data_IF_063851680861
#
_entry.id   IF_063851680861
#
_cell.length_a   1.000
_cell.length_b   1.000
_cell.length_c   1.000
_cell.angle_alpha   90.00
_cell.angle_beta   90.00
_cell.angle_gamma   90.00
#
_symmetry.space_group_name_H-M   'P 1'
#
loop_
_entity.id
_entity.type
_entity.pdbx_description
1 polymer ?
#
# COMPACT_ATOMS: atom_id res chain seq x y z
N UNK A 1 -17.59 0.36 -15.02
CA UNK A 1 -18.80 0.52 -14.14
C UNK A 1 -18.72 -0.22 -12.89
N UNK A 2 -18.23 0.36 -11.56
CA UNK A 2 -18.90 -0.57 -9.91
C UNK A 2 -19.55 0.40 -9.17
N UNK A 3 -20.53 -0.57 -9.08
CA UNK A 3 -21.53 -0.15 -7.68
C UNK A 3 -20.75 -0.71 -6.38
N UNK A 4 -20.30 0.46 -5.32
CA UNK A 4 -19.11 0.45 -4.20
C UNK A 4 -19.63 -0.20 -3.20
N UNK A 5 -19.53 -0.76 -2.59
CA UNK A 5 -19.48 -1.42 -0.91
C UNK A 5 -18.75 -0.81 -0.38
N UNK A 6 -17.49 -1.18 -0.46
CA UNK A 6 -16.76 -0.12 0.86
C UNK A 6 -15.58 0.98 -0.20
N UNK A 7 -15.20 1.89 0.60
CA UNK A 7 -14.13 3.06 -0.11
C UNK A 7 -12.97 2.83 1.44
N UNK A 8 -11.78 3.08 0.78
CA UNK A 8 -10.90 4.03 1.98
C UNK A 8 -10.44 5.27 1.62
N UNK A 9 -10.38 5.47 2.78
CA UNK A 9 -9.48 7.10 2.75
C UNK A 9 -7.82 6.83 3.22
N UNK A 10 -7.67 7.60 2.06
CA UNK A 10 -5.53 7.29 2.30
C UNK A 10 -5.56 8.95 2.38
N UNK A 11 -4.03 9.02 3.23
CA UNK A 11 -3.32 10.34 3.27
C UNK A 11 -3.03 10.61 2.06
N UNK A 12 -3.18 10.04 0.35
CA UNK A 12 -3.49 10.47 -0.18
C UNK A 12 -4.25 10.93 -0.97
N UNK A 13 -5.59 11.06 -0.70
CA UNK A 13 -6.90 11.75 -1.00
C UNK A 13 -6.44 13.10 -0.85
N UNK A 14 -6.31 13.46 0.73
CA UNK A 14 -5.87 14.40 1.17
C UNK A 14 -4.79 15.78 0.03
N UNK A 15 -3.67 14.97 0.29
CA UNK A 15 -2.42 15.54 -0.88
C UNK A 15 -2.75 16.09 -1.84
N UNK A 16 -3.96 15.04 -2.46
CA UNK A 16 -3.65 15.42 -4.20
C UNK A 16 -5.17 16.65 -4.14
N UNK A 17 -6.24 16.37 -3.39
CA UNK A 17 -7.13 17.58 -2.91
C UNK A 17 -6.31 19.11 -3.17
N UNK A 18 -4.82 18.73 -1.96
CA UNK A 18 -3.87 20.04 -1.56
C UNK A 18 -3.11 20.59 -2.56
N UNK A 19 -3.29 19.65 -4.08
CA UNK A 19 -2.31 20.12 -4.66
C UNK A 19 -1.20 20.00 -5.08
N UNK A 20 -0.48 18.99 -3.90
CA UNK A 20 0.50 18.60 -3.61
C UNK A 20 1.57 17.46 -4.76
N UNK A 21 0.77 17.63 -5.87
CA UNK A 21 1.62 16.77 -6.70
C UNK A 21 1.51 17.38 -8.02
N UNK A 22 1.24 18.67 -7.91
CA UNK A 22 1.83 19.69 -8.82
C UNK A 22 0.73 20.09 -9.66
N UNK A 23 -0.51 18.75 -9.70
CA UNK A 23 -1.61 19.26 -10.86
C UNK A 23 -2.92 19.42 -9.28
N UNK A 24 -3.53 20.69 -9.53
CA UNK A 24 -4.44 21.17 -8.61
C UNK A 24 -5.73 20.50 -8.87
N UNK A 25 -6.26 19.78 -7.51
CA UNK A 25 -7.53 18.97 -8.16
C UNK A 25 -8.40 20.12 -8.92
N UNK A 26 -9.34 19.57 -9.55
CA UNK A 26 -10.01 20.55 -10.95
C UNK A 26 -11.20 20.81 -10.10
N UNK A 27 -12.18 21.97 -10.12
CA UNK A 27 -12.86 22.84 -9.18
C UNK A 27 -14.33 21.58 -9.66
N UNK A 28 -14.77 21.18 -8.31
CA UNK A 28 -15.96 20.26 -8.69
C UNK A 28 -15.40 18.45 -8.85
N UNK A 29 -14.26 18.10 -8.17
CA UNK A 29 -13.81 16.96 -8.57
C UNK A 29 -14.34 16.10 -7.18
N UNK A 30 -14.81 14.91 -7.82
CA UNK A 30 -15.08 13.96 -6.92
C UNK A 30 -13.74 12.85 -6.29
N UNK A 31 -13.21 13.49 -5.26
CA UNK A 31 -11.89 12.35 -4.58
C UNK A 31 -12.97 11.25 -4.19
N UNK A 32 -11.38 10.34 -3.68
CA UNK A 32 -11.21 9.03 -3.37
C UNK A 32 -10.67 8.09 -4.62
N UNK A 33 -9.83 7.72 -3.55
CA UNK A 33 -8.60 6.50 -4.15
C UNK A 33 -8.82 5.53 -3.97
N UNK A 34 -9.53 4.79 -3.75
CA UNK A 34 -9.65 3.51 -3.52
C UNK A 34 -11.17 3.04 -2.87
N UNK A 35 -11.28 1.99 -4.23
CA UNK A 35 -12.73 1.15 -3.98
C UNK A 35 -13.12 -0.05 -4.08
N UNK A 36 -13.93 -0.95 -3.60
CA UNK A 36 -14.76 -1.90 -3.55
C UNK A 36 -15.63 -2.17 -4.03
N UNK A 37 -16.31 -3.21 -4.69
CA UNK A 37 -17.99 -3.81 -4.87
C UNK A 37 -17.86 -4.70 -6.30
N UNK A 38 -19.09 -4.45 -6.82
CA UNK A 38 -19.37 -5.41 -7.96
C UNK A 38 -19.55 -4.74 -9.13
N UNK A 39 -19.65 -5.36 -10.27
CA UNK A 39 -19.54 -4.93 -11.38
C UNK A 39 -20.58 -4.43 -11.66
N UNK A 40 -21.26 -3.33 -12.21
CA UNK A 40 -22.65 -3.25 -12.66
C UNK A 40 -22.35 -3.26 -13.90
N UNK A 41 -21.09 -2.40 -14.94
CA UNK A 41 -21.82 -2.34 -16.35
C UNK A 41 -20.21 -2.61 -16.76
N UNK A 42 -19.63 -3.18 -17.68
CA UNK A 42 -18.83 -3.10 -18.66
C UNK A 42 -18.55 -2.58 -20.05
N UNK A 43 -17.45 -1.93 -20.56
CA UNK A 43 -17.31 -0.98 -22.15
C UNK A 43 -17.36 -2.66 -23.12
N UNK A 44 -17.73 -2.43 -24.48
CA UNK A 44 -18.25 -3.12 -24.97
C UNK A 44 -16.52 -3.95 -25.27
N UNK A 45 -15.38 -3.26 -25.07
CA UNK A 45 -13.81 -3.32 -25.76
C UNK A 45 -13.80 -4.24 -24.17
N UNK A 46 -14.04 -3.65 -23.26
CA UNK A 46 -13.15 -5.00 -21.73
C UNK A 46 -13.88 -5.97 -21.23
N UNK A 47 -12.98 -7.02 -21.60
CA UNK A 47 -12.89 -8.63 -21.61
C UNK A 47 -12.41 -9.67 -20.18
N UNK A 48 -12.07 -8.82 -19.69
CA UNK A 48 -11.28 -9.24 -18.01
C UNK A 48 -12.47 -9.53 -17.43
N UNK A 49 -13.44 -8.25 -17.43
CA UNK A 49 -14.70 -8.17 -15.91
C UNK A 49 -15.99 -8.59 -16.54
N UNK A 50 -16.85 -8.92 -15.74
CA UNK A 50 -18.09 -9.27 -16.01
C UNK A 50 -18.93 -8.59 -15.06
N UNK A 51 -20.20 -7.99 -15.34
CA UNK A 51 -21.10 -7.91 -14.78
C UNK A 51 -21.50 -8.91 -13.49
N UNK A 52 -21.91 -8.29 -12.14
CA UNK A 52 -22.04 -9.51 -10.93
C UNK A 52 -20.54 -9.49 -10.42
N UNK A 53 -19.22 -9.83 -10.80
CA UNK A 53 -18.06 -9.65 -10.25
C UNK A 53 -17.68 -8.78 -9.29
N UNK A 54 -16.89 -9.07 -8.06
CA UNK A 54 -16.46 -9.00 -6.86
C UNK A 54 -14.87 -8.10 -7.47
N UNK A 55 -15.09 -6.84 -6.91
CA UNK A 55 -13.34 -6.25 -7.49
C UNK A 55 -13.32 -5.35 -6.46
N UNK A 56 -11.61 -5.23 -6.50
CA UNK A 56 -11.20 -3.86 -5.75
C UNK A 56 -10.34 -3.04 -7.24
N UNK A 57 -10.30 -1.70 -6.90
CA UNK A 57 -9.81 -0.95 -8.03
C UNK A 57 -9.28 0.41 -7.30
N UNK A 58 -8.28 0.68 -7.63
CA UNK A 58 -7.30 2.27 -7.00
C UNK A 58 -7.82 3.01 -8.18
N UNK A 59 -9.01 3.68 -8.76
CA UNK A 59 -9.40 4.67 -9.47
C UNK A 59 -7.95 6.35 -9.60
N UNK A 60 -7.45 6.27 -8.16
CA UNK A 60 -7.11 7.76 -7.66
C UNK A 60 -8.50 9.33 -7.64
N UNK A 61 -9.31 9.26 -8.45
CA UNK A 61 -10.30 9.86 -8.11
C UNK A 61 -11.95 9.22 -8.33
N UNK A 62 -12.82 9.58 -8.17
CA UNK A 62 -14.58 9.22 -8.34
C UNK A 62 -14.46 7.98 -7.31
N UNK A 63 -14.03 7.95 -6.56
CA UNK A 63 -14.05 6.66 -5.35
C UNK A 63 -15.32 7.44 -4.34
N UNK A 64 -15.41 8.61 -3.96
CA UNK A 64 -16.36 8.71 -2.76
C UNK A 64 -17.58 8.80 -3.46
N UNK A 65 -17.97 8.07 -4.09
CA UNK A 65 -19.22 7.91 -4.41
C UNK A 65 -19.94 6.32 -4.63
N UNK A 66 -21.47 6.16 -4.74
CA UNK A 66 -21.74 5.24 -4.71
C UNK A 66 -21.33 3.83 -6.20
N UNK A 67 -21.11 5.04 -7.21
CA UNK A 67 -20.75 4.12 -8.30
C UNK A 67 -19.72 4.92 -9.01
N UNK A 68 -18.60 4.21 -9.42
CA UNK A 68 -17.10 4.66 -10.22
C UNK A 68 -17.18 3.73 -11.53
N UNK A 69 -16.75 5.10 -12.38
CA UNK A 69 -16.27 4.35 -13.54
C UNK A 69 -14.91 4.51 -13.38
N UNK A 70 -14.11 3.23 -13.46
CA UNK A 70 -12.57 2.89 -13.91
C UNK A 70 -11.86 2.37 -14.88
N UNK A 71 -10.87 2.73 -15.21
CA UNK A 71 -9.89 1.91 -16.36
C UNK A 71 -10.14 0.40 -15.74
N UNK A 72 -9.85 -0.62 -16.36
CA UNK A 72 -9.75 -2.26 -16.12
C UNK A 72 -8.39 -2.52 -15.68
N UNK A 73 -7.61 -1.70 -16.49
CA UNK A 73 -6.18 -2.02 -15.63
C UNK A 73 -6.11 -1.66 -14.10
N UNK A 74 -7.02 -0.85 -13.49
CA UNK A 74 -6.58 -0.02 -12.65
C UNK A 74 -7.89 -0.98 -11.67
N UNK A 75 -8.12 -1.96 -12.13
CA UNK A 75 -9.20 -3.05 -11.16
C UNK A 75 -8.58 -4.57 -11.24
N UNK A 76 -8.94 -5.22 -9.95
CA UNK A 76 -8.63 -6.50 -9.82
C UNK A 76 -9.66 -7.29 -9.07
N UNK A 77 -9.48 -8.78 -9.71
CA UNK A 77 -10.51 -9.47 -8.97
C UNK A 77 -10.76 -9.52 -7.49
N UNK A 78 -11.61 -9.53 -7.12
CA UNK A 78 -12.08 -9.66 -5.34
C UNK A 78 -12.01 -11.45 -5.43
N UNK A 79 -11.64 -12.51 -4.44
CA UNK A 79 -11.80 -13.41 -4.13
C UNK A 79 -12.92 -13.48 -2.56
N UNK A 80 -13.96 -14.74 -2.85
CA UNK A 80 -15.07 -14.02 -2.46
C UNK A 80 -14.78 -14.70 -0.34
N UNK A 81 -13.92 -14.96 -0.53
CA UNK A 81 -13.01 -14.71 1.01
C UNK A 81 -12.58 -13.89 1.65
N UNK A 82 -12.28 -12.44 0.86
CA UNK A 82 -12.28 -11.68 1.29
C UNK A 82 -12.96 -10.02 1.52
N UNK A 83 -13.14 -9.58 2.26
CA UNK A 83 -14.43 -9.16 2.25
C UNK A 83 -14.46 -7.46 1.59
N UNK A 84 -15.51 -6.69 1.00
CA UNK A 84 -15.21 -5.49 0.56
C UNK A 84 -14.39 -4.26 1.09
N UNK A 85 -14.56 -4.66 2.40
CA UNK A 85 -13.87 -3.76 3.40
C UNK A 85 -12.00 -3.46 3.66
N UNK A 86 -11.92 -4.98 4.05
CA UNK A 86 -10.58 -5.64 3.97
C UNK A 86 -9.99 -4.97 2.34
N UNK A 87 -10.69 -5.32 1.65
CA UNK A 87 -9.93 -4.89 0.21
C UNK A 87 -9.61 -3.67 0.12
N UNK A 88 -11.10 -2.93 0.30
CA UNK A 88 -10.29 -1.71 0.33
C UNK A 88 -9.27 -0.74 1.27
N UNK A 89 -9.47 -2.00 2.23
CA UNK A 89 -8.24 -1.17 3.25
C UNK A 89 -7.24 -1.39 2.39
N UNK A 90 -7.00 -2.24 1.91
CA UNK A 90 -5.57 -2.74 1.46
C UNK A 90 -5.36 -2.11 0.36
N UNK A 91 -6.22 -1.96 -0.66
CA UNK A 91 -5.89 -1.67 -2.11
C UNK A 91 -4.41 -0.88 -2.57
N UNK A 92 -4.85 0.30 -1.73
CA UNK A 92 -3.58 1.57 -2.25
C UNK A 92 -1.98 0.93 -1.61
N UNK A 93 -2.95 1.24 -0.21
CA UNK A 93 -1.27 0.57 0.65
C UNK A 93 -0.38 -0.88 0.53
N UNK A 94 -1.08 -1.77 0.06
CA UNK A 94 -0.86 -2.93 -0.36
C UNK A 94 0.00 -2.91 -1.70
N UNK A 95 -0.62 -2.46 -2.60
CA UNK A 95 -0.68 -2.27 -4.02
C UNK A 95 1.13 -1.33 -4.20
N UNK A 96 1.31 -0.50 -3.40
CA UNK A 96 2.74 0.61 -2.89
C UNK A 96 3.11 0.25 -2.26
N UNK A 97 3.36 -0.58 -1.30
CA UNK A 97 3.93 -1.47 -0.24
C UNK A 97 4.66 -2.41 -0.86
N UNK A 98 4.07 -3.30 -1.89
CA UNK A 98 4.73 -4.70 -2.75
C UNK A 98 5.44 -3.78 -4.22
N UNK A 99 4.99 -3.18 -4.74
CA UNK A 99 5.79 -2.19 -6.08
C UNK A 99 6.46 -1.42 -5.94
N UNK A 100 6.92 -1.08 -4.51
CA UNK A 100 8.12 -0.85 -4.00
C UNK A 100 9.04 -1.83 -3.55
N UNK A 101 8.80 -2.79 -3.00
CA UNK A 101 9.86 -3.76 -2.61
C UNK A 101 9.71 -4.89 -3.68
N UNK A 102 8.90 -5.00 -4.82
CA UNK A 102 9.49 -5.82 -5.86
C UNK A 102 9.67 -5.62 -7.07
N UNK A 103 9.60 -3.97 -7.38
CA UNK A 103 9.98 -3.61 -8.97
C UNK A 103 10.29 -2.69 -8.73
N UNK A 104 10.57 -1.47 -7.33
CA UNK A 104 11.57 -0.14 -7.06
C UNK A 104 12.91 -0.26 -6.52
N UNK A 105 12.64 -1.78 -5.45
CA UNK A 105 13.80 -2.10 -4.47
C UNK A 105 14.24 -3.32 -5.20
N UNK A 106 13.47 -4.39 -6.16
CA UNK A 106 13.77 -5.50 -7.00
C UNK A 106 14.30 -6.40 -5.98
N UNK A 107 14.30 -6.54 -4.61
CA UNK A 107 14.44 -7.32 -3.59
C UNK A 107 14.32 -8.58 -3.99
N UNK A 108 15.95 -9.10 -3.58
CA UNK A 108 16.30 -10.76 -3.90
C UNK A 108 16.33 -11.46 -2.72
N UNK A 109 16.01 -12.67 -2.91
CA UNK A 109 16.36 -13.66 -1.58
C UNK A 109 17.50 -13.85 -1.26
N UNK A 110 17.75 -13.27 0.49
CA UNK A 110 18.76 -13.31 1.17
C UNK A 110 19.46 -11.41 1.20
N UNK A 111 18.52 -11.36 0.57
CA UNK A 111 19.37 -9.44 0.48
C UNK A 111 18.58 -9.18 1.61
N UNK A 112 19.19 -8.11 2.59
CA UNK A 112 18.47 -7.34 3.59
C UNK A 112 18.04 -6.00 3.12
N UNK A 113 16.84 -5.53 3.86
CA UNK A 113 16.10 -4.29 3.90
C UNK A 113 15.42 -3.74 4.78
N UNK A 114 15.57 -2.53 5.06
CA UNK A 114 14.90 -1.51 6.00
C UNK A 114 13.54 -0.40 5.29
N UNK A 115 12.39 -0.73 6.00
CA UNK A 115 11.38 -0.21 5.60
C UNK A 115 11.48 1.27 7.34
N UNK A 116 10.81 2.24 6.41
CA UNK A 116 10.51 2.92 7.36
C UNK A 116 9.05 3.15 7.48
N UNK A 117 8.08 3.45 8.60
CA UNK A 117 6.57 3.43 8.86
C UNK A 117 6.22 2.11 8.91
N UNK A 118 6.80 0.77 9.57
CA UNK A 118 6.33 -0.56 9.53
C UNK A 118 4.90 -0.74 9.72
N UNK A 119 4.46 -0.07 10.29
CA UNK A 119 2.78 -0.29 11.22
C UNK A 119 1.87 0.66 10.33
N UNK A 120 2.20 1.63 9.32
CA UNK A 120 1.26 2.04 8.22
C UNK A 120 0.89 0.86 7.50
N UNK A 121 -0.22 1.30 6.75
CA UNK A 121 -0.66 0.20 5.67
C UNK A 121 0.21 0.06 4.61
N UNK A 122 1.19 0.81 4.05
CA UNK A 122 2.44 0.83 3.16
C UNK A 122 3.46 -0.08 3.84
N UNK A 123 3.89 0.32 4.62
CA UNK A 123 5.13 -0.10 5.61
C UNK A 123 4.86 -1.74 5.84
N UNK A 124 3.61 -2.07 6.16
CA UNK A 124 3.06 -3.10 6.72
C UNK A 124 3.25 -4.45 5.50
N UNK A 125 2.31 -3.92 4.53
CA UNK A 125 2.47 -3.98 3.31
C UNK A 125 3.75 -4.87 2.71
N UNK A 126 4.46 -3.87 3.21
CA UNK A 126 6.20 -3.57 2.57
C UNK A 126 6.96 -5.11 3.01
N UNK A 127 6.62 -5.19 4.93
CA UNK A 127 7.16 -6.16 5.61
C UNK A 127 6.53 -7.14 5.01
N UNK A 128 5.89 -7.66 5.56
CA UNK A 128 4.75 -9.11 4.41
C UNK A 128 5.50 -9.38 3.22
N UNK A 129 5.59 -8.26 2.28
CA UNK A 129 6.28 -8.76 0.80
C UNK A 129 7.61 -8.84 1.04
N UNK A 130 8.42 -8.42 1.84
CA UNK A 130 10.28 -8.87 2.14
C UNK A 130 10.09 -10.06 2.87
N UNK A 131 9.19 -10.44 3.60
CA UNK A 131 9.02 -12.19 4.55
C UNK A 131 9.16 -13.31 2.92
N UNK A 132 8.03 -12.50 2.40
CA UNK A 132 7.65 -13.49 1.29
C UNK A 132 8.81 -13.75 0.15
N UNK A 133 9.23 -12.66 0.16
CA UNK A 133 10.39 -12.57 -1.04
C UNK A 133 11.76 -13.13 -0.72
N UNK A 134 11.75 -13.67 0.50
CA UNK A 134 13.05 -14.01 1.62
C UNK A 134 13.79 -13.37 1.68
N UNK A 135 13.59 -12.56 2.11
CA UNK A 135 14.60 -11.51 2.72
C UNK A 135 15.59 -12.17 4.25
N UNK A 136 17.03 -11.49 4.21
CA UNK A 136 17.81 -12.11 5.15
C UNK A 136 17.54 -11.76 6.25
N UNK A 137 17.49 -10.40 6.42
CA UNK A 137 17.08 -9.14 7.70
C UNK A 137 16.19 -8.41 7.02
N UNK A 138 14.92 -7.67 7.86
CA UNK A 138 13.68 -6.84 8.30
C UNK A 138 14.34 -5.56 8.91
N UNK A 139 14.46 -4.73 8.82
CA UNK A 139 14.57 -3.81 9.81
C UNK A 139 13.51 -2.69 9.52
N UNK A 140 12.63 -2.38 10.62
CA UNK A 140 12.03 -1.53 10.37
C UNK A 140 12.02 0.22 11.76
N UNK A 141 10.54 1.35 11.04
CA UNK A 141 10.48 2.21 11.99
C UNK A 141 9.13 2.01 12.88
N UNK A 142 9.07 2.22 13.76
CA UNK A 142 7.42 2.56 13.73
C UNK A 142 7.40 3.24 15.57
N UNK A 143 5.97 3.28 15.31
CA UNK A 143 5.94 4.21 17.08
C UNK A 143 5.88 3.43 18.33
N UNK A 144 6.52 3.80 19.32
CA UNK A 144 6.13 2.65 20.34
C UNK A 144 5.28 1.91 20.69
N UNK A 145 3.89 2.74 20.27
CA UNK A 145 2.54 1.86 20.44
C UNK A 145 2.84 0.75 19.48
N UNK A 146 3.28 0.78 18.21
CA UNK A 146 3.03 -0.12 17.35
C UNK A 146 3.80 -1.42 17.38
N UNK A 147 4.75 -1.52 18.67
CA UNK A 147 5.48 -2.71 18.67
C UNK A 147 4.93 -3.93 18.43
N UNK A 148 4.61 -4.35 19.47
CA UNK A 148 3.67 -5.32 19.83
C UNK A 148 2.82 -5.90 19.00
N UNK A 149 2.06 -4.87 17.91
CA UNK A 149 1.79 -5.10 16.75
C UNK A 149 2.48 -5.89 15.58
N UNK A 150 3.74 -5.37 15.55
CA UNK A 150 4.78 -5.45 14.51
C UNK A 150 5.46 -6.80 15.01
N UNK A 151 5.91 -7.63 16.25
CA UNK A 151 5.93 -8.30 16.55
C UNK A 151 5.04 -9.37 16.50
N UNK A 152 3.89 -9.43 16.36
CA UNK A 152 3.10 -10.52 15.91
C UNK A 152 3.25 -11.16 14.51
N UNK A 153 3.61 -10.17 13.77
CA UNK A 153 4.03 -9.99 12.02
C UNK A 153 5.64 -11.29 12.06
N UNK A 154 6.14 -10.91 12.72
CA UNK A 154 7.28 -11.34 13.05
C UNK A 154 8.32 -11.05 13.72
N UNK A 155 8.71 -12.09 14.79
CA UNK A 155 9.50 -11.83 16.16
C UNK A 155 11.01 -11.51 15.88
N UNK A 156 10.93 -11.98 14.33
CA UNK A 156 12.60 -11.48 13.63
C UNK A 156 13.32 -9.83 13.55
N UNK A 157 11.59 -9.08 13.11
CA UNK A 157 11.60 -7.64 12.66
C UNK A 157 12.53 -6.98 13.77
N UNK A 158 13.80 -6.57 13.21
CA UNK A 158 14.66 -5.45 14.01
C UNK A 158 13.82 -3.94 13.98
N UNK A 159 13.67 -3.18 14.88
CA UNK A 159 12.82 -2.21 15.03
C UNK A 159 13.60 -1.20 15.40
N UNK A 160 13.27 0.23 15.05
CA UNK A 160 13.60 1.35 15.60
C UNK A 160 12.69 2.63 15.98
N UNK A 161 12.37 2.91 17.38
CA UNK A 161 11.48 4.40 17.57
C UNK A 161 11.82 5.41 17.15
N UNK A 162 12.24 5.69 16.54
CA UNK A 162 13.50 7.30 16.42
C UNK A 162 13.74 7.59 14.26
N UNK A 163 13.09 8.18 14.25
CA UNK A 163 13.19 9.01 12.89
C UNK A 163 14.32 9.59 12.70
N UNK A 164 15.36 10.08 13.49
CA UNK A 164 16.80 10.58 13.20
C UNK A 164 18.06 10.19 13.92
N UNK A 165 18.06 9.72 14.86
CA UNK A 165 18.92 9.46 15.96
C UNK A 165 19.63 8.28 16.31
N UNK A 166 18.63 7.08 15.60
CA UNK A 166 18.56 5.27 16.37
C UNK A 166 19.55 4.33 14.88
N UNK A 167 18.99 5.70 13.65
CA UNK A 167 19.60 4.65 12.78
C UNK A 167 21.15 4.66 12.77
N UNK A 168 21.39 5.84 13.01
CA UNK A 168 23.60 5.49 13.13
C UNK A 168 23.56 4.42 13.72
N UNK A 169 23.39 4.48 14.89
CA UNK A 169 23.18 3.07 15.92
C UNK A 169 23.03 1.79 15.89
N UNK A 170 21.73 1.61 14.64
CA UNK A 170 21.83 0.80 14.00
C UNK A 170 22.95 -0.02 12.81
N UNK A 171 23.09 1.07 12.26
CA UNK A 171 24.61 1.00 10.80
C UNK A 171 25.75 0.38 12.07
N UNK A 172 25.72 1.28 12.73
CA UNK A 172 27.33 1.35 13.53
C UNK A 172 27.21 -0.36 14.32
N UNK A 173 26.16 -0.62 14.89
CA UNK A 173 26.21 -1.72 15.72
C UNK A 173 26.22 -3.04 14.62
N UNK A 174 26.00 -3.03 13.83
CA UNK A 174 25.68 -4.31 12.64
C UNK A 174 25.84 -4.13 10.92
N UNK A 175 27.16 -3.23 10.79
CA UNK A 175 28.27 -3.05 10.25
C UNK A 175 27.47 -3.12 8.55
N UNK A 176 26.22 -2.43 8.97
CA UNK A 176 25.20 -2.74 7.90
C UNK A 176 25.25 -1.62 6.32
N UNK A 177 26.05 -1.12 6.28
CA UNK A 177 26.12 0.21 5.27
C UNK A 177 26.71 -0.38 3.22
N UNK A 178 27.21 -1.44 3.15
CA UNK A 178 26.88 -1.32 1.79
C UNK A 178 25.97 -2.09 1.14
N UNK A 179 25.39 -3.07 1.51
CA UNK A 179 24.57 -4.32 1.21
C UNK A 179 22.99 -3.58 1.76
N UNK A 180 22.64 -2.80 1.87
CA UNK A 180 21.20 -2.63 2.44
C UNK A 180 20.07 -1.77 1.29
N UNK A 181 19.28 -2.60 1.16
CA UNK A 181 18.34 -1.51 0.12
C UNK A 181 17.74 -0.96 1.31
N UNK A 182 16.74 0.09 1.46
CA UNK A 182 16.28 0.66 2.28
C UNK A 182 14.67 1.68 1.18
N UNK A 183 13.74 1.42 1.77
CA UNK A 183 12.51 2.25 1.41
C UNK A 183 11.97 3.27 2.39
N UNK A 184 11.69 4.59 1.94
CA UNK A 184 11.26 5.47 2.84
C UNK A 184 10.15 5.42 2.39
N UNK A 185 9.18 5.06 3.28
CA UNK A 185 7.92 5.22 3.08
C UNK A 185 7.74 6.67 3.85
N UNK A 186 7.81 7.73 3.02
CA UNK A 186 7.15 9.09 3.38
C UNK A 186 6.11 8.58 3.22
N UNK A 187 4.93 9.21 4.00
CA UNK A 187 3.56 9.23 3.93
C UNK A 187 3.45 9.56 2.04
N UNK A 188 2.62 8.98 1.35
CA UNK A 188 2.57 9.65 -0.20
C UNK A 188 0.99 10.42 0.54
#
# INVERSE_FOLDING_TARGET
MIKQAAIAMNPYDVKFRAGAFGVPAKENMIGGSTIAGVVEAVAADVTEFKVGERVVAVPHEHGYAEYAVVDADTAGHLPDSVSFEDAAALALGGQTGYQAVVDALNLQEGESILIHGGAGAVGYAALQTALYRGASKIYTTSLPADIDYLHELNKILWQSTSRRKSLLTLFQSHQLIPLLKSLVVTTL
#
